data_IF_890633908923
#
_entry.id   IF_890633908923
#
_cell.length_a   1.000
_cell.length_b   1.000
_cell.length_c   1.000
_cell.angle_alpha   90.00
_cell.angle_beta   90.00
_cell.angle_gamma   90.00
#
_symmetry.space_group_name_H-M   'P 1'
#
loop_
_entity.id
_entity.type
_entity.pdbx_description
1 polymer ?
#
# COMPACT_ATOMS: atom_id res chain seq x y z
N UNK A 1 22.12 17.26 -7.48
CA UNK A 1 22.99 16.80 -6.44
C UNK A 1 21.90 16.32 -5.13
N UNK A 2 21.29 17.19 -4.73
CA UNK A 2 20.19 16.89 -3.50
C UNK A 2 19.65 15.67 -3.40
N UNK A 3 19.29 15.18 -4.70
CA UNK A 3 18.03 13.96 -4.93
C UNK A 3 19.36 12.78 -4.82
N UNK A 4 20.16 12.53 -5.27
CA UNK A 4 21.48 11.98 -4.99
C UNK A 4 21.96 11.11 -3.73
N UNK A 5 21.91 12.70 -2.91
CA UNK A 5 22.31 12.80 -1.31
C UNK A 5 21.38 11.53 -0.64
N UNK A 6 19.94 12.24 -0.89
CA UNK A 6 18.74 11.63 -0.36
C UNK A 6 18.63 10.40 -1.06
N UNK A 7 18.70 9.41 -2.26
CA UNK A 7 18.74 8.31 -2.34
C UNK A 7 19.79 7.29 -1.48
N UNK A 8 21.04 7.97 -1.52
CA UNK A 8 22.00 7.17 -0.43
C UNK A 8 21.64 7.28 0.63
N UNK A 9 20.71 8.41 1.46
CA UNK A 9 20.54 8.67 3.29
C UNK A 9 19.29 7.10 2.95
N UNK A 10 18.56 7.40 1.78
CA UNK A 10 17.37 6.20 1.54
C UNK A 10 18.26 4.83 2.36
N UNK A 11 18.68 4.06 1.43
CA UNK A 11 19.71 2.83 1.47
C UNK A 11 20.30 2.51 2.84
N UNK A 12 20.45 4.01 3.69
CA UNK A 12 20.86 3.67 5.58
C UNK A 12 19.67 4.20 6.62
N UNK A 13 19.04 5.03 6.70
CA UNK A 13 18.31 5.46 6.93
C UNK A 13 16.85 5.14 6.64
N UNK A 14 16.58 4.02 7.24
CA UNK A 14 15.39 3.42 6.94
C UNK A 14 14.27 2.64 7.89
N UNK A 15 14.91 3.16 9.17
CA UNK A 15 13.96 2.80 10.13
C UNK A 15 12.75 4.23 10.68
N UNK A 16 11.90 4.08 11.32
CA UNK A 16 10.76 4.63 11.71
C UNK A 16 11.31 6.19 12.66
N UNK A 17 12.12 6.34 13.04
CA UNK A 17 13.05 7.20 13.72
C UNK A 17 13.78 8.29 12.65
N UNK A 18 14.02 7.57 11.77
CA UNK A 18 15.03 8.22 10.55
C UNK A 18 13.98 9.01 9.83
N UNK A 19 13.04 8.24 9.55
CA UNK A 19 12.36 9.40 8.70
C UNK A 19 11.85 10.14 9.38
N UNK A 20 11.12 9.89 10.53
CA UNK A 20 10.61 11.02 11.84
C UNK A 20 11.25 12.44 11.32
N UNK A 21 12.70 11.81 11.89
CA UNK A 21 13.53 13.08 12.23
C UNK A 21 14.12 13.87 10.87
N UNK A 22 14.24 13.20 9.54
CA UNK A 22 14.14 14.18 8.39
C UNK A 22 12.62 14.61 7.95
N UNK A 23 11.64 14.30 8.56
CA UNK A 23 9.99 14.99 8.34
C UNK A 23 10.25 16.16 9.04
N UNK A 24 11.11 16.47 10.32
CA UNK A 24 10.76 16.82 11.33
C UNK A 24 12.12 18.32 11.03
N UNK A 25 13.07 17.54 10.42
CA UNK A 25 14.39 18.90 9.74
C UNK A 25 13.72 19.41 8.34
N UNK A 26 13.07 18.84 7.97
CA UNK A 26 12.10 19.80 6.65
C UNK A 26 10.87 20.15 6.96
N UNK A 27 10.37 19.76 8.06
CA UNK A 27 9.36 20.93 8.26
C UNK A 27 9.57 21.84 9.55
N UNK A 28 10.31 22.02 9.58
CA UNK A 28 11.03 23.31 10.95
C UNK A 28 11.80 23.86 10.12
N UNK A 29 12.76 23.47 8.83
CA UNK A 29 13.24 24.47 8.08
C UNK A 29 12.50 25.13 6.81
N UNK A 30 10.64 24.80 6.30
CA UNK A 30 10.15 24.77 5.27
C UNK A 30 8.79 24.77 5.61
N UNK A 31 8.12 26.07 6.18
CA UNK A 31 6.87 26.38 6.49
C UNK A 31 5.50 25.92 5.88
N UNK A 32 6.15 25.77 4.48
CA UNK A 32 4.95 25.39 3.39
C UNK A 32 4.81 23.95 3.73
N UNK A 33 5.80 23.19 3.54
CA UNK A 33 6.05 22.20 3.77
C UNK A 33 5.53 21.28 5.47
N UNK A 34 5.62 22.26 6.38
CA UNK A 34 4.79 21.87 7.70
C UNK A 34 3.26 21.95 7.21
N UNK A 35 2.85 23.09 7.20
CA UNK A 35 1.50 23.73 6.43
C UNK A 35 1.12 21.96 5.46
N UNK A 36 1.82 21.76 4.65
CA UNK A 36 1.36 20.78 3.35
C UNK A 36 0.95 19.50 4.55
N UNK A 37 1.96 19.09 5.47
CA UNK A 37 2.44 17.64 6.10
C UNK A 37 0.97 17.93 7.08
N UNK A 38 0.58 18.88 7.43
CA UNK A 38 -0.89 19.02 8.83
C UNK A 38 -1.89 19.20 7.75
N UNK A 39 -1.91 19.43 6.65
CA UNK A 39 -3.29 19.11 5.27
C UNK A 39 -3.25 18.21 5.35
N UNK A 40 -2.13 16.82 4.67
CA UNK A 40 -2.17 15.72 4.61
C UNK A 40 -2.76 14.66 6.00
N UNK A 41 -2.13 15.23 7.17
CA UNK A 41 -3.01 15.00 8.21
C UNK A 41 -4.47 15.14 9.04
N UNK A 42 -5.04 15.56 8.05
CA UNK A 42 -6.05 16.36 7.79
C UNK A 42 -6.86 17.26 8.87
N UNK A 43 -5.44 17.81 9.25
CA UNK A 43 -5.95 18.60 10.60
C UNK A 43 -6.64 20.00 10.39
N UNK A 44 -7.76 19.95 10.27
CA UNK A 44 -8.49 21.40 9.98
C UNK A 44 -8.60 22.44 10.89
N UNK A 45 -8.02 22.04 12.02
CA UNK A 45 -7.99 22.95 13.12
C UNK A 45 -6.64 24.18 13.17
N UNK A 46 -6.07 22.97 11.96
CA UNK A 46 -4.25 23.87 11.77
C UNK A 46 -4.76 24.95 11.28
N UNK A 47 -4.15 26.02 10.80
CA UNK A 47 -4.23 27.29 10.51
C UNK A 47 -3.00 27.76 9.71
N UNK A 48 -3.17 27.76 8.34
CA UNK A 48 -2.12 28.15 6.98
C UNK A 48 -1.51 29.40 7.44
N UNK A 49 -0.18 29.86 7.82
CA UNK A 49 0.29 31.20 7.90
C UNK A 49 0.18 31.53 9.21
N UNK A 50 -0.12 30.93 10.46
CA UNK A 50 -0.31 30.92 11.69
C UNK A 50 1.26 30.57 12.14
N UNK A 51 2.16 31.10 13.16
CA UNK A 51 3.18 29.85 13.31
C UNK A 51 3.22 28.97 14.39
N UNK A 52 3.84 27.77 14.31
CA UNK A 52 3.99 26.77 14.66
C UNK A 52 5.35 26.39 15.08
N UNK A 53 5.14 25.55 15.97
CA UNK A 53 6.57 24.96 15.93
C UNK A 53 6.10 23.68 16.11
N UNK A 54 7.38 22.77 15.56
CA UNK A 54 7.47 21.26 15.51
C UNK A 54 8.17 20.50 16.59
N UNK A 55 7.63 19.86 17.29
CA UNK A 55 9.23 18.60 18.18
C UNK A 55 9.38 17.55 18.12
N UNK A 56 10.08 17.19 18.22
CA UNK A 56 10.22 15.62 17.68
C UNK A 56 10.39 14.82 19.58
N UNK A 57 9.51 13.49 19.57
CA UNK A 57 9.86 12.77 20.85
C UNK A 57 9.31 13.30 22.23
N UNK A 58 8.29 14.32 22.07
CA UNK A 58 8.24 15.06 23.06
C UNK A 58 7.47 13.87 24.27
N UNK A 59 8.35 13.68 25.31
CA UNK A 59 7.69 12.34 26.65
C UNK A 59 7.23 13.21 27.51
N UNK A 60 5.60 12.33 27.20
CA UNK A 60 4.70 13.11 28.43
C UNK A 60 4.08 11.17 29.00
N UNK A 61 4.03 11.80 30.11
CA UNK A 61 3.72 10.51 30.66
C UNK A 61 4.50 9.39 30.59
N UNK A 62 3.66 7.61 30.13
CA UNK A 62 4.32 6.75 29.39
C UNK A 62 4.42 7.27 27.76
N UNK A 63 3.78 7.82 27.44
CA UNK A 63 3.90 8.33 25.82
C UNK A 63 4.95 9.17 25.09
N UNK A 64 5.60 8.99 24.10
CA UNK A 64 6.14 9.87 23.24
C UNK A 64 6.15 9.73 21.64
N UNK A 65 5.48 10.90 21.59
CA UNK A 65 4.79 10.85 20.29
C UNK A 65 5.87 11.30 19.30
N UNK A 66 5.92 10.84 17.73
CA UNK A 66 7.19 10.66 16.91
C UNK A 66 6.74 12.26 16.96
N UNK A 67 5.97 13.28 16.16
CA UNK A 67 5.89 14.44 16.48
C UNK A 67 4.85 15.06 17.47
N UNK A 68 4.89 16.70 18.08
CA UNK A 68 3.84 17.08 18.37
C UNK A 68 4.18 18.95 17.79
N UNK A 69 2.81 19.36 17.55
CA UNK A 69 2.98 20.33 16.82
C UNK A 69 2.18 21.10 17.75
N UNK A 70 2.98 22.64 18.16
CA UNK A 70 1.54 23.70 18.61
C UNK A 70 1.45 24.93 17.84
N UNK A 71 -0.07 25.28 18.09
CA UNK A 71 -0.18 26.49 17.34
C UNK A 71 -1.40 27.02 17.98
N UNK A 72 -1.40 28.43 18.09
CA UNK A 72 -2.44 29.43 18.64
C UNK A 72 -3.11 28.21 19.97
N UNK A 73 -2.20 27.87 21.24
CA UNK A 73 -2.85 26.85 22.12
C UNK A 73 -3.68 25.23 22.00
N UNK A 74 -3.41 25.38 20.28
CA UNK A 74 -3.67 23.89 20.49
C UNK A 74 -2.54 22.94 19.98
N UNK A 75 -2.88 21.49 20.73
CA UNK A 75 -1.72 20.52 20.61
C UNK A 75 -2.16 19.54 19.19
N UNK A 76 -1.40 19.16 18.25
CA UNK A 76 -1.37 17.90 17.61
C UNK A 76 -0.33 16.87 17.66
N UNK A 77 -0.81 15.82 17.70
CA UNK A 77 0.39 14.67 18.28
C UNK A 77 0.21 13.66 16.77
N UNK A 78 1.41 13.27 16.72
CA UNK A 78 1.06 12.50 15.45
C UNK A 78 2.09 11.65 15.66
N UNK A 79 1.78 10.30 15.23
CA UNK A 79 2.56 8.88 14.77
C UNK A 79 2.97 8.46 13.81
N UNK A 80 4.41 7.93 13.47
CA UNK A 80 4.33 7.67 12.54
C UNK A 80 4.68 6.14 12.61
N UNK A 81 4.48 4.86 11.26
CA UNK A 81 4.25 3.72 11.45
C UNK A 81 5.26 3.37 10.20
N UNK A 82 6.34 2.72 9.60
CA UNK A 82 6.73 2.13 8.52
C UNK A 82 6.54 0.51 8.48
N UNK A 83 6.70 0.11 9.85
CA UNK A 83 6.49 -1.36 9.75
C UNK A 83 6.06 -1.92 10.67
N UNK A 84 6.01 -1.32 11.84
CA UNK A 84 5.41 -1.55 13.33
C UNK A 84 4.11 -1.21 13.44
N UNK A 85 3.05 -2.46 13.99
CA UNK A 85 1.68 -2.80 13.79
C UNK A 85 1.17 -1.74 15.33
N UNK A 86 1.85 -1.86 16.34
CA UNK A 86 1.61 -1.37 17.38
C UNK A 86 1.30 -0.10 17.73
N UNK A 87 -0.25 0.59 17.48
CA UNK A 87 -0.19 1.83 17.26
C UNK A 87 -0.49 2.47 18.54
N UNK A 88 -0.78 2.14 19.94
CA UNK A 88 -0.65 2.97 21.18
C UNK A 88 -1.65 3.70 21.28
N UNK A 89 -3.22 3.75 20.66
CA UNK A 89 -4.19 4.51 20.18
C UNK A 89 -5.07 5.13 21.39
N UNK A 90 -5.11 4.07 22.52
CA UNK A 90 -5.78 3.82 23.87
C UNK A 90 -4.62 5.04 24.71
N UNK A 91 -3.76 4.54 24.77
CA UNK A 91 -2.48 5.00 25.45
C UNK A 91 -2.33 6.80 25.27
N UNK A 92 -2.59 6.98 23.97
CA UNK A 92 -2.20 8.56 23.39
C UNK A 92 -4.00 9.15 23.56
N UNK A 93 -5.18 8.42 23.42
CA UNK A 93 -6.19 8.67 23.66
C UNK A 93 -6.53 9.07 25.58
N UNK A 94 -5.60 8.60 26.49
CA UNK A 94 -5.71 8.61 28.06
C UNK A 94 -4.60 9.83 27.80
N UNK A 95 -3.00 9.74 27.09
CA UNK A 95 -2.51 10.60 27.48
C UNK A 95 -2.34 12.56 26.44
N UNK A 96 -3.44 12.39 25.93
CA UNK A 96 -3.07 13.66 25.40
C UNK A 96 -4.73 13.83 24.95
N UNK A 97 -5.97 14.03 25.77
CA UNK A 97 -7.26 14.03 25.54
C UNK A 97 -7.66 14.91 24.56
N UNK A 98 -7.17 16.05 24.77
CA UNK A 98 -7.56 17.45 24.53
C UNK A 98 -6.69 17.40 23.05
N UNK A 99 -5.87 17.15 22.68
CA UNK A 99 -5.19 16.73 21.49
C UNK A 99 -5.66 16.48 20.04
N UNK A 100 -5.68 16.93 19.10
CA UNK A 100 -5.78 16.26 17.86
C UNK A 100 -5.00 15.27 17.63
N UNK A 101 -5.05 14.47 17.15
CA UNK A 101 -4.38 13.19 16.93
C UNK A 101 -4.42 12.53 15.45
N UNK A 102 -3.07 11.86 15.19
CA UNK A 102 -3.01 11.59 13.56
C UNK A 102 -2.04 10.37 14.29
N UNK A 103 -2.61 9.00 12.57
CA UNK A 103 -1.55 8.01 12.23
C UNK A 103 -0.96 8.43 11.32
N UNK A 104 0.32 8.63 10.60
CA UNK A 104 1.09 8.40 9.32
C UNK A 104 1.40 7.11 9.44
N UNK A 105 1.11 6.18 7.86
CA UNK A 105 1.63 5.08 7.97
C UNK A 105 1.88 4.47 6.46
N UNK A 106 3.20 3.67 6.58
CA UNK A 106 3.55 2.73 5.25
C UNK A 106 2.58 2.21 4.53
N UNK A 107 1.52 1.36 5.41
CA UNK A 107 0.52 0.40 4.77
C UNK A 107 -0.50 0.90 5.23
N UNK A 108 -1.68 -0.26 4.75
CA UNK A 108 -3.29 0.86 5.01
C UNK A 108 -3.55 0.13 6.34
N UNK A 109 -4.37 0.52 7.07
CA UNK A 109 -5.18 0.00 8.54
C UNK A 109 -6.00 -1.01 7.83
N UNK A 110 -6.36 -2.36 8.41
CA UNK A 110 -7.26 -3.18 8.76
C UNK A 110 -8.85 -2.25 9.00
N UNK A 111 -9.91 -2.79 8.66
CA UNK A 111 -10.91 -2.37 8.58
C UNK A 111 -11.34 -1.89 10.79
N UNK A 112 -11.09 -2.93 11.57
CA UNK A 112 -10.39 -3.19 12.59
C UNK A 112 -10.12 -1.92 13.53
N UNK A 113 -8.51 -1.90 12.83
CA UNK A 113 -8.07 -0.77 13.19
C UNK A 113 -7.97 0.48 12.71
N UNK A 114 -8.93 1.00 11.88
CA UNK A 114 -9.43 1.91 11.37
C UNK A 114 -10.41 2.63 12.37
N UNK A 115 -11.78 1.38 12.85
CA UNK A 115 -12.48 1.26 13.86
C UNK A 115 -11.75 2.27 15.07
N UNK A 116 -10.59 1.70 15.45
CA UNK A 116 -10.04 1.66 17.03
C UNK A 116 -9.57 2.72 16.69
N UNK A 117 -8.63 3.44 15.69
CA UNK A 117 -8.14 4.78 15.42
C UNK A 117 -9.09 5.72 15.50
N UNK A 118 -10.20 5.72 14.83
CA UNK A 118 -11.15 6.32 15.11
C UNK A 118 -11.99 6.86 16.61
N UNK A 119 -12.40 5.80 16.92
CA UNK A 119 -13.19 5.29 18.16
C UNK A 119 -11.59 6.58 19.60
N UNK A 120 -10.41 6.66 19.21
CA UNK A 120 -9.57 6.76 20.03
C UNK A 120 -9.42 8.70 19.42
N UNK A 121 -10.44 8.98 18.62
CA UNK A 121 -9.95 10.45 17.86
C UNK A 121 -8.76 10.66 16.73
N UNK A 122 -7.70 9.62 16.63
CA UNK A 122 -7.07 9.53 15.50
C UNK A 122 -7.51 9.43 14.19
N UNK A 123 -6.97 10.34 13.79
CA UNK A 123 -7.05 10.63 11.74
C UNK A 123 -5.88 9.84 11.30
N UNK A 124 -6.14 9.16 10.09
CA UNK A 124 -5.24 8.35 9.52
C UNK A 124 -5.11 9.08 7.82
N UNK A 125 -4.09 8.43 7.96
CA UNK A 125 -3.37 8.65 6.49
C UNK A 125 -2.20 8.07 6.39
N UNK A 126 -1.88 7.53 4.84
CA UNK A 126 -0.86 7.30 4.37
C UNK A 126 0.43 7.99 4.00
N UNK A 127 1.81 7.56 3.66
CA UNK A 127 2.99 7.98 3.07
C UNK A 127 2.31 8.11 2.08
N UNK A 128 1.99 7.31 1.16
CA UNK A 128 1.56 7.09 -0.44
C UNK A 128 0.73 8.66 -0.11
N UNK A 129 -0.76 8.53 0.31
CA UNK A 129 -1.38 10.15 0.65
C UNK A 129 -0.18 11.10 0.25
N UNK A 130 0.34 11.58 1.11
CA UNK A 130 1.50 12.15 1.89
C UNK A 130 2.39 12.55 0.53
N UNK A 131 3.00 11.45 -0.06
CA UNK A 131 3.62 11.74 -1.26
C UNK A 131 3.13 12.49 -2.55
N UNK A 132 1.31 11.49 -2.85
CA UNK A 132 1.16 12.36 -3.95
C UNK A 132 0.38 14.02 -3.74
N UNK A 133 0.28 14.25 -2.73
CA UNK A 133 0.22 15.75 -2.25
C UNK A 133 1.45 16.38 -2.54
N UNK A 134 2.29 16.04 -1.87
CA UNK A 134 4.13 16.64 -2.22
C UNK A 134 3.99 16.93 -3.85
N UNK A 135 3.63 16.05 -4.39
CA UNK A 135 4.11 15.76 -5.97
C UNK A 135 3.08 16.73 -6.48
N UNK A 136 2.09 17.13 -6.29
CA UNK A 136 1.08 17.93 -6.80
C UNK A 136 1.41 19.20 -6.37
N UNK A 137 1.91 19.48 -5.06
CA UNK A 137 2.32 20.78 -4.72
C UNK A 137 3.99 20.82 -5.59
N UNK A 138 4.28 20.20 -5.60
CA UNK A 138 5.88 20.61 -5.98
C UNK A 138 5.42 20.69 -7.92
N UNK A 139 4.00 19.95 -8.39
CA UNK A 139 3.82 20.62 -9.83
C UNK A 139 3.63 22.21 -9.80
N UNK A 140 2.79 22.24 -8.95
CA UNK A 140 2.36 24.05 -9.04
C UNK A 140 3.65 25.10 -8.16
N UNK A 141 4.62 24.46 -8.33
CA UNK A 141 5.30 25.58 -7.54
C UNK A 141 5.48 25.88 -6.57
N UNK A 142 4.58 25.15 -5.41
CA UNK A 142 4.56 25.74 -4.19
C UNK A 142 6.01 26.03 -3.11
N UNK A 143 6.55 24.74 -3.38
CA UNK A 143 8.20 24.96 -3.03
C UNK A 143 9.39 26.09 -3.54
N UNK A 144 9.69 26.90 -2.81
CA UNK A 144 10.98 27.56 -3.24
C UNK A 144 11.91 27.54 -2.13
N UNK A 145 12.57 25.73 -2.14
CA UNK A 145 13.49 25.67 -0.93
C UNK A 145 15.10 24.50 -1.56
N UNK A 146 15.27 25.44 -2.75
CA UNK A 146 15.71 24.59 -3.71
C UNK A 146 16.07 22.95 -4.12
N UNK A 147 14.90 22.64 -4.36
CA UNK A 147 14.40 21.65 -4.14
C UNK A 147 14.29 20.38 -2.80
N UNK A 148 14.57 20.52 -1.82
CA UNK A 148 14.65 20.08 -0.75
C UNK A 148 13.41 19.07 -0.41
N UNK A 149 12.42 19.61 -0.24
CA UNK A 149 11.02 18.81 -0.51
C UNK A 149 10.79 17.98 -1.82
N UNK A 150 11.39 18.34 -2.87
CA UNK A 150 11.46 17.38 -4.04
C UNK A 150 12.67 16.27 -3.28
N UNK A 151 13.60 16.18 -2.92
CA UNK A 151 14.50 15.34 -2.81
C UNK A 151 14.22 14.51 -1.64
N UNK A 152 13.35 15.00 -0.51
CA UNK A 152 12.90 14.44 0.56
C UNK A 152 11.63 13.68 -0.06
N UNK A 153 11.24 13.96 -0.83
CA UNK A 153 9.63 13.55 -1.38
C UNK A 153 10.57 11.68 -2.18
N UNK A 154 11.28 12.17 -2.57
CA UNK A 154 12.03 10.77 -3.37
C UNK A 154 12.71 9.90 -2.14
N UNK A 155 12.87 10.35 -0.88
CA UNK A 155 13.92 9.43 -0.01
C UNK A 155 12.39 8.79 1.14
N UNK A 156 11.48 9.14 1.10
CA UNK A 156 10.24 8.89 1.63
C UNK A 156 9.56 7.86 0.85
N UNK A 157 9.91 8.22 -0.50
CA UNK A 157 9.14 6.92 -1.60
C UNK A 157 10.24 5.68 -1.26
N UNK A 158 11.53 5.91 -1.41
CA UNK A 158 12.49 4.96 -1.08
C UNK A 158 12.28 4.05 0.20
N UNK A 159 11.67 4.81 1.55
CA UNK A 159 11.77 4.33 2.66
C UNK A 159 11.00 3.54 3.13
N UNK A 160 9.56 4.05 2.77
CA UNK A 160 8.36 3.46 2.70
C UNK A 160 7.82 2.69 1.81
N UNK A 161 9.20 2.04 1.03
CA UNK A 161 9.20 1.76 -0.08
C UNK A 161 7.61 1.49 -1.16
N UNK A 162 7.41 3.04 -1.83
CA UNK A 162 6.26 3.52 -2.41
C UNK A 162 6.41 3.15 -3.85
N UNK A 163 5.95 2.37 -4.10
CA UNK A 163 5.94 1.40 -5.75
C UNK A 163 5.67 2.29 -6.60
N UNK A 164 6.77 3.08 -7.66
CA UNK A 164 6.59 3.58 -9.00
C UNK A 164 6.19 2.69 -9.41
N UNK A 165 4.67 2.55 -10.52
CA UNK A 165 4.30 1.88 -11.09
C UNK A 165 4.77 2.60 -12.68
N UNK A 166 4.87 0.79 -13.27
CA UNK A 166 4.62 1.92 -15.18
C UNK A 166 4.05 0.67 -15.55
N UNK A 167 3.34 1.27 -16.70
CA UNK A 167 3.07 0.73 -17.76
C UNK A 167 3.41 -1.06 -17.88
N UNK A 168 2.60 -1.55 -18.40
CA UNK A 168 3.29 -3.00 -18.58
C UNK A 168 3.45 -3.27 -20.04
N UNK A 169 4.53 -3.45 -20.72
CA UNK A 169 4.14 -4.00 -22.31
C UNK A 169 5.40 -5.21 -22.20
N UNK A 170 4.93 -6.06 -23.05
CA UNK A 170 5.33 -7.07 -23.45
C UNK A 170 6.93 -7.38 -24.17
N UNK A 171 6.83 -6.11 -25.31
CA UNK A 171 8.43 -5.64 -25.66
C UNK A 171 9.06 -5.33 -25.10
N UNK A 172 8.70 -4.82 -23.34
CA UNK A 172 10.09 -4.60 -22.65
C UNK A 172 11.04 -5.47 -22.21
N UNK A 173 10.17 -6.89 -22.88
CA UNK A 173 11.22 -8.81 -22.24
C UNK A 173 11.11 -8.72 -20.42
N UNK A 174 12.23 -8.80 -20.10
CA UNK A 174 12.00 -8.57 -18.24
C UNK A 174 11.54 -8.09 -17.56
N UNK A 175 11.79 -6.93 -18.27
CA UNK A 175 11.78 -5.77 -17.47
C UNK A 175 9.82 -5.37 -17.64
N UNK A 176 9.10 -6.37 -18.43
CA UNK A 176 7.84 -6.46 -17.96
C UNK A 176 7.54 -6.73 -17.16
N UNK A 177 7.69 -8.51 -16.94
CA UNK A 177 7.94 -8.79 -15.04
C UNK A 177 7.88 -8.02 -14.34
N UNK A 178 8.74 -7.76 -14.03
CA UNK A 178 9.39 -6.88 -12.51
C UNK A 178 8.13 -5.06 -12.91
N UNK A 179 7.80 -5.18 -14.03
CA UNK A 179 6.34 -3.97 -13.89
C UNK A 179 4.81 -4.56 -13.30
N UNK A 180 4.70 -5.98 -13.90
CA UNK A 180 4.03 -6.47 -13.68
C UNK A 180 3.73 -7.21 -11.94
N UNK A 181 4.86 -7.37 -11.54
CA UNK A 181 5.21 -7.83 -10.00
C UNK A 181 4.73 -6.97 -9.29
N UNK A 182 5.24 -5.18 -9.89
CA UNK A 182 4.85 -4.17 -8.96
C UNK A 182 3.29 -4.20 -8.72
N UNK A 183 2.85 -4.07 -10.13
CA UNK A 183 0.96 -3.64 -10.35
C UNK A 183 0.33 -5.02 -9.42
N UNK A 184 1.03 -5.81 -9.78
CA UNK A 184 0.36 -7.38 -8.57
C UNK A 184 0.88 -6.84 -7.30
N UNK A 185 1.59 -6.38 -6.36
CA UNK A 185 2.12 -5.86 -4.92
C UNK A 185 1.19 -5.10 -4.90
N UNK A 186 0.99 -3.87 -5.89
CA UNK A 186 -0.11 -2.56 -5.69
C UNK A 186 -2.07 -3.26 -5.57
N UNK A 187 -2.25 -4.45 -5.90
CA UNK A 187 -3.62 -4.53 -6.30
C UNK A 187 -3.77 -5.16 -4.61
N UNK A 188 -2.57 -5.99 -4.07
CA UNK A 188 -2.87 -6.58 -2.84
C UNK A 188 -2.53 -5.06 -1.19
N UNK A 189 -2.21 -4.25 -1.61
CA UNK A 189 -1.85 -3.19 -0.72
C UNK A 189 -2.17 -1.79 -0.82
N UNK A 190 -2.77 -1.52 -2.14
CA UNK A 190 -3.75 -0.52 -2.29
C UNK A 190 -4.86 -0.35 -3.19
N UNK A 191 -4.52 -1.68 -3.92
CA UNK A 191 -6.24 -1.24 -5.35
C UNK A 191 -7.00 -2.30 -4.54
N UNK A 192 -6.97 -3.29 -3.84
CA UNK A 192 -8.02 -3.86 -3.36
C UNK A 192 -8.91 -3.04 -2.14
N UNK A 193 -9.96 -3.08 -2.46
CA UNK A 193 -10.91 -2.66 -1.64
C UNK A 193 -12.19 -3.61 -1.66
N UNK A 194 -12.40 -4.25 -0.69
CA UNK A 194 -13.54 -4.76 -0.52
C UNK A 194 -14.34 -5.20 1.01
N UNK A 195 -15.31 -4.41 1.35
CA UNK A 195 -16.01 -4.27 2.23
C UNK A 195 -15.85 -5.85 3.13
N UNK A 196 -15.69 -6.08 4.35
CA UNK A 196 -15.68 -7.00 4.97
C UNK A 196 -13.99 -7.93 5.11
N UNK A 197 -13.49 -7.40 3.94
CA UNK A 197 -11.86 -8.17 3.78
C UNK A 197 -11.04 -7.10 3.73
N UNK A 198 -9.40 -7.48 4.11
CA UNK A 198 -8.36 -6.77 4.22
C UNK A 198 -7.19 -7.66 3.12
N UNK A 199 -6.75 -6.81 2.19
CA UNK A 199 -5.61 -7.67 2.00
C UNK A 199 -4.64 -7.31 2.49
N UNK A 200 -3.44 -7.57 2.13
CA UNK A 200 -2.06 -7.34 2.21
C UNK A 200 -0.88 -8.30 1.81
N UNK A 201 0.29 -7.50 0.72
CA UNK A 201 1.22 -8.68 0.36
C UNK A 201 1.62 -9.35 1.38
N UNK A 202 2.04 -10.27 0.79
CA UNK A 202 2.53 -11.91 1.66
C UNK A 202 3.70 -12.27 0.44
N UNK A 203 5.29 -12.19 1.46
CA UNK A 203 6.17 -12.54 -0.11
C UNK A 203 6.92 -13.66 0.45
N UNK A 204 6.30 -14.69 0.00
CA UNK A 204 7.32 -15.95 0.41
C UNK A 204 8.21 -16.29 -0.55
N UNK A 205 9.13 -16.70 -0.69
CA UNK A 205 10.38 -17.04 -1.67
C UNK A 205 9.06 -18.03 -3.24
N UNK A 206 8.20 -18.25 -2.93
CA UNK A 206 7.49 -19.38 -4.08
C UNK A 206 7.04 -18.02 -5.39
N UNK A 207 7.12 -16.80 -4.93
CA UNK A 207 6.14 -15.85 -6.08
C UNK A 207 6.95 -15.66 -7.49
N UNK A 208 8.02 -16.58 -7.53
CA UNK A 208 9.15 -16.78 -8.49
C UNK A 208 9.15 -18.27 -9.26
N UNK A 209 9.09 -18.94 -10.26
CA UNK A 209 9.95 -19.91 -10.40
C UNK A 209 9.98 -19.94 -11.71
N UNK A 210 10.87 -21.16 -12.55
CA UNK A 210 11.70 -21.39 -13.61
C UNK A 210 10.52 -20.77 -14.76
N UNK A 211 8.94 -20.83 -14.15
CA UNK A 211 7.90 -20.58 -15.32
C UNK A 211 6.78 -19.34 -14.72
N UNK A 212 7.08 -18.93 -14.32
CA UNK A 212 6.42 -17.49 -13.45
C UNK A 212 6.57 -16.10 -12.55
N UNK A 213 6.07 -15.20 -12.53
CA UNK A 213 6.85 -14.32 -11.89
C UNK A 213 5.74 -13.61 -11.11
N UNK A 214 5.34 -13.39 -9.69
CA UNK A 214 4.64 -12.25 -9.37
C UNK A 214 4.08 -12.35 -7.75
N UNK A 215 3.49 -12.15 -7.12
CA UNK A 215 3.12 -11.66 -5.78
C UNK A 215 1.93 -12.68 -4.88
N UNK A 216 2.34 -12.69 -3.57
CA UNK A 216 1.25 -13.25 -3.04
C UNK A 216 0.70 -12.33 -2.28
N UNK A 217 -0.79 -12.57 -1.97
CA UNK A 217 -1.59 -11.98 -0.78
C UNK A 217 -2.13 -12.81 -0.38
N UNK A 218 -2.40 -12.27 1.19
CA UNK A 218 -3.27 -12.75 2.25
C UNK A 218 -4.39 -12.18 2.18
N UNK A 219 -5.71 -12.32 1.84
CA UNK A 219 -7.03 -11.87 2.19
C UNK A 219 -7.41 -12.37 3.65
N UNK A 220 -7.67 -11.66 4.53
CA UNK A 220 -7.95 -11.67 5.93
C UNK A 220 -10.23 -10.99 5.79
N UNK A 221 -10.58 -11.83 6.10
CA UNK A 221 -11.98 -11.79 6.57
C UNK A 221 -12.65 -10.87 7.84
N UNK A 222 -13.50 -9.71 7.95
CA UNK A 222 -13.53 -9.49 8.89
C UNK A 222 -14.67 -10.60 10.16
N UNK A 223 -15.26 -11.67 9.37
CA UNK A 223 -16.03 -12.53 10.04
C UNK A 223 -14.92 -13.90 10.66
N UNK A 224 -13.77 -13.51 11.13
CA UNK A 224 -13.12 -14.12 12.09
C UNK A 224 -12.54 -15.85 11.29
N UNK A 225 -12.59 -15.85 10.06
CA UNK A 225 -12.23 -17.41 9.12
C UNK A 225 -10.70 -17.05 8.67
N UNK A 226 -10.16 -18.13 8.65
CA UNK A 226 -8.68 -18.18 8.09
C UNK A 226 -8.69 -17.80 7.15
N UNK A 227 -7.36 -17.39 7.54
CA UNK A 227 -6.85 -16.21 5.68
C UNK A 227 -6.62 -16.97 4.36
N UNK A 228 -7.15 -16.56 3.57
CA UNK A 228 -7.08 -17.04 2.27
C UNK A 228 -5.87 -16.20 1.65
N UNK A 229 -4.94 -17.32 1.07
CA UNK A 229 -3.71 -16.74 0.42
C UNK A 229 -3.70 -17.37 -1.08
N UNK A 230 -3.49 -15.71 -1.72
CA UNK A 230 -3.84 -15.69 -3.34
C UNK A 230 -2.40 -15.72 -3.94
N UNK A 231 -2.22 -16.06 -4.90
CA UNK A 231 -1.10 -15.48 -6.21
C UNK A 231 -1.76 -14.70 -7.17
N UNK A 232 -1.17 -13.80 -7.57
CA UNK A 232 -0.98 -12.77 -8.53
C UNK A 232 0.03 -12.56 -9.60
N UNK A 233 0.21 -13.25 -10.32
CA UNK A 233 1.34 -13.04 -11.48
C UNK A 233 1.42 -13.74 -12.80
N UNK A 234 1.94 -13.33 -13.24
CA UNK A 234 2.08 -14.15 -14.91
C UNK A 234 2.91 -15.05 -14.80
N UNK A 235 2.29 -16.05 -15.92
CA UNK A 235 2.75 -17.58 -15.80
C UNK A 235 3.58 -17.31 -17.37
N UNK A 236 4.52 -18.06 -17.95
CA UNK A 236 5.31 -18.14 -19.19
C UNK A 236 5.50 -19.58 -19.34
N UNK A 237 5.36 -20.46 -18.90
CA UNK A 237 5.45 -22.35 -19.40
C UNK A 237 6.06 -22.47 -20.45
N UNK A 238 7.30 -23.00 -20.50
CA UNK A 238 7.69 -23.30 -21.83
C UNK A 238 6.32 -24.44 -22.88
N UNK A 239 5.91 -24.42 -22.62
CA UNK A 239 4.74 -25.58 -23.34
C UNK A 239 2.95 -24.63 -23.86
N UNK A 240 3.25 -23.03 -23.51
CA UNK A 240 1.97 -22.09 -23.65
C UNK A 240 2.53 -21.50 -24.50
N UNK A 241 2.58 -21.36 -25.79
CA UNK A 241 2.79 -20.50 -27.26
C UNK A 241 2.70 -18.84 -26.77
N UNK A 242 2.24 -18.74 -25.66
CA UNK A 242 2.21 -17.40 -24.82
C UNK A 242 2.25 -17.44 -23.47
N UNK A 243 2.33 -16.23 -22.57
CA UNK A 243 2.40 -16.02 -21.68
C UNK A 243 0.94 -15.30 -20.65
N UNK A 244 0.44 -15.77 -19.63
CA UNK A 244 -1.21 -15.72 -19.39
C UNK A 244 -1.01 -15.01 -17.59
N UNK A 245 -1.75 -14.33 -17.66
CA UNK A 245 -2.35 -13.25 -16.16
C UNK A 245 -2.84 -14.46 -15.62
N UNK A 246 -2.41 -14.50 -14.59
CA UNK A 246 -3.14 -15.94 -13.38
C UNK A 246 -3.14 -15.42 -12.23
N UNK A 247 -4.33 -15.57 -11.50
CA UNK A 247 -4.41 -16.12 -10.08
C UNK A 247 -4.39 -17.24 -9.57
N UNK A 248 -3.55 -17.63 -8.43
CA UNK A 248 -3.72 -18.90 -7.81
C UNK A 248 -4.12 -18.97 -6.34
N UNK A 249 -4.54 -20.36 -6.30
CA UNK A 249 -5.31 -20.31 -5.04
C UNK A 249 -5.16 -21.59 -4.32
N UNK A 250 -3.58 -21.82 -4.13
CA UNK A 250 -2.58 -23.05 -3.61
C UNK A 250 -3.74 -24.05 -2.60
N UNK A 251 -3.79 -25.59 -2.46
CA UNK A 251 -3.58 -26.33 -1.83
C UNK A 251 -3.98 -26.70 -0.39
N UNK A 252 -2.42 -26.68 -0.49
CA UNK A 252 -1.62 -26.66 1.04
C UNK A 252 -2.08 -25.23 1.85
N UNK A 253 -2.49 -23.70 1.27
CA UNK A 253 -2.84 -22.85 2.02
C UNK A 253 -4.38 -22.88 2.71
N UNK A 254 -5.05 -23.10 1.20
CA UNK A 254 -6.36 -22.73 0.92
C UNK A 254 -7.11 -24.20 1.16
N UNK A 255 -6.84 -25.11 1.81
CA UNK A 255 -7.67 -26.77 1.69
C UNK A 255 -9.21 -26.66 1.53
N UNK A 256 -9.70 -25.60 2.70
CA UNK A 256 -11.23 -25.67 2.69
C UNK A 256 -12.17 -25.45 1.39
N UNK A 257 -11.41 -24.13 0.71
CA UNK A 257 -11.64 -23.86 -0.48
C UNK A 257 -11.43 -24.57 -2.01
N UNK A 258 -10.09 -25.34 -1.58
CA UNK A 258 -10.04 -25.87 -2.90
C UNK A 258 -10.79 -27.29 -2.83
N UNK A 259 -10.95 -28.04 -1.99
CA UNK A 259 -12.10 -28.86 -1.53
C UNK A 259 -13.25 -28.37 -2.05
N UNK A 260 -13.88 -27.35 -1.31
CA UNK A 260 -15.39 -27.29 -2.00
C UNK A 260 -15.59 -26.66 -2.82
N UNK A 261 -14.46 -26.55 -3.87
CA UNK A 261 -15.01 -25.72 -5.05
C UNK A 261 -15.01 -26.61 -6.28
N UNK A 262 -16.35 -26.53 -6.85
CA UNK A 262 -16.63 -26.77 -7.44
C UNK A 262 -16.74 -26.21 -9.35
N UNK A 263 -15.90 -26.68 -10.39
CA UNK A 263 -16.28 -25.62 -11.64
C UNK A 263 -17.61 -25.47 -11.93
N UNK A 264 -17.87 -23.95 -12.03
CA UNK A 264 -19.06 -23.82 -12.48
C UNK A 264 -19.15 -23.97 -14.38
N UNK A 265 -20.69 -24.17 -14.64
CA UNK A 265 -20.95 -25.19 -15.66
C UNK A 265 -20.87 -23.99 -16.99
N UNK A 266 -20.40 -22.82 -16.74
CA UNK A 266 -19.88 -22.20 -17.53
C UNK A 266 -18.77 -21.10 -17.70
N UNK A 267 -17.68 -20.62 -19.05
CA UNK A 267 -16.87 -19.64 -18.76
C UNK A 267 -17.46 -18.23 -18.55
N UNK A 268 -16.47 -17.52 -17.80
CA UNK A 268 -16.91 -15.99 -17.19
C UNK A 268 -16.47 -15.30 -18.23
N UNK A 269 -16.78 -13.79 -18.22
CA UNK A 269 -16.53 -13.34 -19.54
C UNK A 269 -15.01 -12.64 -19.48
N UNK A 270 -14.16 -12.85 -18.31
CA UNK A 270 -13.08 -12.21 -17.62
C UNK A 270 -12.03 -13.47 -17.97
N UNK A 271 -12.10 -14.69 -17.58
CA UNK A 271 -11.25 -15.52 -17.02
C UNK A 271 -12.08 -16.88 -16.81
N UNK A 272 -10.85 -17.71 -17.51
CA UNK A 272 -11.38 -19.05 -17.74
C UNK A 272 -10.57 -19.49 -16.03
N UNK A 273 -11.10 -20.86 -15.67
CA UNK A 273 -10.84 -21.50 -14.41
C UNK A 273 -10.57 -22.77 -14.32
N UNK A 274 -9.66 -23.50 -13.82
CA UNK A 274 -9.85 -24.54 -13.83
C UNK A 274 -9.31 -25.51 -12.27
N UNK A 275 -9.82 -26.59 -11.89
CA UNK A 275 -8.87 -27.30 -11.02
C UNK A 275 -8.16 -27.81 -11.09
N UNK A 276 -6.75 -28.17 -11.00
CA UNK A 276 -5.37 -28.64 -11.13
C UNK A 276 -5.11 -29.55 -10.38
N UNK A 277 -5.53 -30.34 -10.59
CA UNK A 277 -5.36 -31.75 -9.90
C UNK A 277 -3.81 -32.38 -9.25
N UNK A 278 -2.81 -32.15 -10.17
CA UNK A 278 -1.88 -32.69 -10.38
C UNK A 278 -0.99 -31.83 -9.46
N UNK A 279 -1.59 -30.15 -9.77
CA UNK A 279 -0.25 -29.60 -8.86
C UNK A 279 -0.53 -28.81 -7.61
N UNK A 280 -2.04 -29.31 -7.07
CA UNK A 280 -3.00 -29.18 -6.24
C UNK A 280 -2.99 -27.21 -6.38
N UNK A 281 -3.86 -26.88 -7.13
CA UNK A 281 -3.99 -25.57 -7.02
C UNK A 281 -5.38 -25.18 -8.33
N UNK A 282 -6.33 -23.69 -7.87
CA UNK A 282 -7.10 -23.52 -8.60
C UNK A 282 -6.37 -22.84 -9.35
N UNK A 283 -6.70 -22.40 -10.58
CA UNK A 283 -6.00 -21.10 -11.59
C UNK A 283 -6.96 -20.49 -11.74
N UNK A 284 -7.14 -19.46 -11.95
CA UNK A 284 -8.08 -18.44 -12.47
C UNK A 284 -7.00 -17.53 -13.76
N UNK A 285 -7.53 -17.84 -14.88
CA UNK A 285 -6.58 -17.43 -16.00
C UNK A 285 -7.16 -16.33 -17.01
N UNK A 286 -6.93 -15.22 -17.17
CA UNK A 286 -7.19 -13.92 -17.99
C UNK A 286 -7.10 -14.66 -19.32
N UNK A 287 -9.04 -15.07 -20.14
CA UNK A 287 -9.03 -15.37 -20.91
C UNK A 287 -8.44 -14.35 -22.73
N UNK A 288 -8.00 -14.86 -23.30
CA UNK A 288 -7.38 -14.39 -24.50
C UNK A 288 -7.35 -12.88 -24.60
N UNK A 289 -9.09 -12.50 -25.26
CA UNK A 289 -9.36 -11.31 -25.35
C UNK A 289 -9.26 -10.21 -23.93
N UNK A 290 -9.56 -10.54 -23.02
CA UNK A 290 -8.72 -9.69 -21.80
C UNK A 290 -7.58 -9.71 -21.82
N UNK A 291 -6.54 -10.73 -21.98
CA UNK A 291 -5.01 -10.91 -22.01
C UNK A 291 -4.54 -9.99 -23.38
N UNK A 292 -5.08 -9.95 -24.38
CA UNK A 292 -5.08 -8.93 -25.78
C UNK A 292 -5.17 -7.19 -24.70
N UNK A 293 -6.19 -7.76 -24.63
CA UNK A 293 -6.74 -6.27 -24.00
C UNK A 293 -6.12 -5.46 -22.93
N UNK A 294 -5.49 -6.04 -21.86
CA UNK A 294 -4.38 -5.75 -21.15
C UNK A 294 -3.05 -4.44 -21.43
N UNK A 295 -2.09 -5.29 -22.40
CA UNK A 295 -1.51 -4.74 -23.31
C UNK A 295 -1.40 -3.19 -23.73
N UNK A 296 -2.61 -3.46 -24.46
CA UNK A 296 -3.44 -2.37 -24.92
C UNK A 296 -3.64 -1.48 -23.93
N UNK A 297 -3.69 -1.28 -22.79
CA UNK A 297 -4.33 -0.11 -22.14
C UNK A 297 -3.27 0.78 -21.54
N UNK A 298 -3.58 1.69 -20.99
CA UNK A 298 -2.93 2.76 -20.07
C UNK A 298 -2.33 2.63 -18.54
N UNK A 299 -1.53 3.06 -17.78
CA UNK A 299 -1.38 2.18 -16.73
C UNK A 299 -2.84 2.68 -15.55
N UNK A 300 -3.33 3.56 -15.41
CA UNK A 300 -4.50 3.45 -15.16
C UNK A 300 -5.64 2.70 -15.33
N UNK A 301 -5.91 2.49 -16.58
CA UNK A 301 -6.70 1.25 -17.14
C UNK A 301 -6.01 0.10 -17.22
N UNK A 302 -4.62 -0.28 -16.86
CA UNK A 302 -4.22 -1.54 -16.60
C UNK A 302 -4.25 -2.11 -14.61
N UNK A 303 -4.01 -0.77 -13.84
CA UNK A 303 -4.61 -1.05 -12.53
C UNK A 303 -5.99 -1.19 -12.35
N UNK A 304 -6.96 -0.59 -12.63
CA UNK A 304 -8.42 -0.96 -12.96
C UNK A 304 -8.86 -2.21 -13.27
N UNK A 305 -8.15 -2.59 -14.66
CA UNK A 305 -8.47 -3.87 -15.14
C UNK A 305 -8.11 -5.26 -14.16
N UNK A 306 -6.66 -4.92 -13.37
CA UNK A 306 -6.32 -5.88 -12.79
C UNK A 306 -6.86 -5.99 -11.75
N UNK A 307 -7.53 -5.17 -10.99
CA UNK A 307 -8.69 -5.41 -10.02
C UNK A 307 -9.65 -5.43 -10.40
N UNK A 308 -10.36 -5.14 -11.26
CA UNK A 308 -11.69 -6.28 -11.95
C UNK A 308 -11.22 -7.59 -11.63
N UNK A 309 -10.54 -7.97 -12.25
CA UNK A 309 -9.83 -9.42 -12.51
C UNK A 309 -9.57 -10.35 -11.14
N UNK A 310 -8.90 -9.06 -10.54
CA UNK A 310 -8.77 -9.94 -9.08
C UNK A 310 -10.27 -9.70 -8.21
N UNK A 311 -10.58 -9.42 -8.11
CA UNK A 311 -11.93 -8.79 -7.51
C UNK A 311 -12.80 -10.05 -8.14
N UNK A 312 -13.24 -10.18 -9.43
CA UNK A 312 -13.82 -10.80 -9.81
C UNK A 312 -13.77 -12.70 -9.21
N UNK A 313 -12.54 -13.02 -8.98
CA UNK A 313 -12.20 -13.89 -8.80
C UNK A 313 -12.14 -14.33 -7.33
N UNK A 314 -11.82 -13.01 -6.30
CA UNK A 314 -12.50 -12.98 -4.58
C UNK A 314 -13.82 -13.58 -4.73
N UNK A 315 -14.67 -12.45 -5.64
CA UNK A 315 -16.21 -13.30 -5.41
C UNK A 315 -16.28 -14.52 -5.27
N UNK A 316 -16.15 -14.81 -6.39
CA UNK A 316 -16.15 -16.25 -7.35
C UNK A 316 -15.58 -17.14 -5.81
N UNK A 317 -14.63 -17.07 -5.62
CA UNK A 317 -13.81 -17.71 -4.29
C UNK A 317 -14.57 -17.95 -2.74
N UNK A 318 -14.89 -16.88 -2.62
CA UNK A 318 -15.68 -16.04 -1.15
C UNK A 318 -17.12 -16.68 -1.38
N UNK A 319 -17.13 -17.54 -2.46
CA UNK A 319 -18.74 -18.11 -2.79
C UNK A 319 -18.62 -19.32 -1.63
N UNK A 320 -17.44 -20.22 -1.50
CA UNK A 320 -17.22 -21.36 -1.37
C UNK A 320 -16.18 -21.00 0.20
N UNK A 321 -16.23 -19.66 0.79
CA UNK A 321 -14.97 -19.54 1.99
C UNK A 321 -16.31 -19.73 2.98
#
# INVERSE_FOLDING_TARGET
>A
MLSKLFKHLATRLTNENNLSDLTWAVAETNPVFLETFMEALKFQEFKTGEPAEIMREVQTGDSRPDFMVKQGGKCFVIENKIWDRQHHFEQYATTFPDAAKALISAYKLSSQEQERANKNGFRYVTWREMVGLLEDKLSQGLFDDGGIVAAYTQFVKEVCTIMELKQVRLEDGVRCLHAFTRLAAWVFTEGFTKEGFTCTNYNPPRAFGECWAGQYGELTSSQNKPPLYLFLGMEFSIDKDRPAIVVWIEEDWNNQIYQNFSEPAYPKSLFDYKKDKNNGFLEFKLNDNAFAAFFSKSLEEQKQFLLDFFNAVVDEVTLHY
#
